data_IF_214462443748
#
_entry.id   IF_214462443748
#
_cell.length_a   1.000
_cell.length_b   1.000
_cell.length_c   1.000
_cell.angle_alpha   90.00
_cell.angle_beta   90.00
_cell.angle_gamma   90.00
#
_symmetry.space_group_name_H-M   'P 1'
#
loop_
_entity.id
_entity.type
_entity.pdbx_description
1 polymer ?
#
# COMPACT_ATOMS: atom_id res chain seq x y z
N UNK A 1 13.59 10.49 -45.15
CA UNK A 1 13.33 10.01 -43.73
C UNK A 1 13.56 11.42 -42.68
N UNK A 2 13.74 12.58 -43.38
CA UNK A 2 13.82 13.63 -42.52
C UNK A 2 13.04 14.95 -42.44
N UNK A 3 12.26 14.92 -43.30
CA UNK A 3 10.64 15.95 -43.08
C UNK A 3 9.70 15.54 -42.65
N UNK A 4 9.24 14.47 -42.19
CA UNK A 4 8.15 14.31 -41.41
C UNK A 4 8.63 14.85 -40.09
N UNK A 5 10.06 14.55 -39.91
CA UNK A 5 10.08 14.51 -37.93
C UNK A 5 9.83 15.66 -37.68
N UNK A 6 10.44 17.11 -38.80
CA UNK A 6 10.63 18.42 -38.30
C UNK A 6 9.35 19.26 -38.16
N UNK A 7 8.14 18.69 -39.02
CA UNK A 7 6.74 19.26 -39.03
C UNK A 7 6.22 18.89 -37.41
N UNK A 8 6.83 17.37 -37.09
CA UNK A 8 6.25 17.15 -35.62
C UNK A 8 6.69 17.91 -34.27
N UNK A 9 7.59 18.91 -34.57
CA UNK A 9 8.19 19.21 -33.55
C UNK A 9 8.22 21.03 -33.73
N UNK A 10 7.60 21.31 -34.41
CA UNK A 10 6.93 22.35 -34.63
C UNK A 10 5.62 22.62 -33.85
N UNK A 11 4.79 21.56 -34.77
CA UNK A 11 3.35 21.26 -33.67
C UNK A 11 3.33 21.21 -32.49
N UNK A 12 3.90 20.40 -31.45
CA UNK A 12 3.83 20.24 -30.24
C UNK A 12 4.38 21.41 -29.34
N UNK A 13 5.07 22.01 -29.77
CA UNK A 13 5.60 23.60 -29.13
C UNK A 13 4.77 24.61 -29.73
N UNK A 14 4.17 24.15 -30.65
CA UNK A 14 2.77 25.62 -31.08
C UNK A 14 1.76 25.21 -29.95
N UNK A 15 1.30 23.95 -29.78
CA UNK A 15 0.24 23.39 -29.02
C UNK A 15 0.39 23.77 -27.62
N UNK A 16 1.43 23.41 -27.19
CA UNK A 16 1.98 23.67 -25.56
C UNK A 16 1.92 25.37 -25.55
N UNK A 17 2.31 26.24 -26.28
CA UNK A 17 2.74 27.42 -26.48
C UNK A 17 0.79 28.40 -26.42
N UNK A 18 -0.11 27.27 -26.87
CA UNK A 18 -1.28 27.90 -27.30
C UNK A 18 -1.92 27.44 -25.84
N UNK A 19 -1.91 26.28 -24.95
CA UNK A 19 -2.47 26.49 -23.69
C UNK A 19 -1.71 27.13 -22.84
N UNK A 20 -0.76 27.28 -22.47
CA UNK A 20 0.06 28.79 -21.69
C UNK A 20 -0.42 30.07 -22.12
N UNK A 21 -0.90 30.17 -23.34
CA UNK A 21 -1.66 31.24 -23.82
C UNK A 21 -2.48 31.82 -23.91
N UNK A 22 -3.75 31.32 -23.77
CA UNK A 22 -5.53 30.84 -24.05
C UNK A 22 -6.20 30.09 -22.90
N UNK A 23 -5.14 29.28 -21.95
CA UNK A 23 -6.43 28.52 -21.22
C UNK A 23 -7.06 27.06 -21.55
N UNK A 24 -7.55 26.59 -21.04
CA UNK A 24 -8.46 25.54 -20.95
C UNK A 24 -8.38 24.28 -22.33
N UNK A 25 -8.62 23.17 -22.35
CA UNK A 25 -8.67 22.87 -24.20
C UNK A 25 -9.79 23.22 -24.77
N UNK A 26 -10.74 23.23 -23.79
CA UNK A 26 -11.94 23.65 -24.54
C UNK A 26 -12.01 24.77 -24.98
N UNK A 27 -11.50 25.87 -24.73
CA UNK A 27 -11.27 27.59 -25.21
C UNK A 27 -10.52 27.14 -26.53
N UNK A 28 -9.30 26.61 -26.54
CA UNK A 28 -8.49 26.41 -28.07
C UNK A 28 -9.55 25.70 -28.93
N UNK A 29 -10.44 24.50 -28.40
CA UNK A 29 -11.05 23.82 -29.46
C UNK A 29 -12.31 25.15 -30.12
N UNK A 30 -12.95 25.38 -29.21
CA UNK A 30 -13.81 26.68 -30.24
C UNK A 30 -12.94 27.80 -31.02
N UNK A 31 -12.15 27.82 -31.25
CA UNK A 31 -11.19 29.20 -31.86
C UNK A 31 -10.37 28.30 -33.40
N UNK A 32 -10.62 27.16 -33.15
CA UNK A 32 -9.45 26.35 -34.21
C UNK A 32 -10.51 26.12 -35.46
N UNK A 33 -9.82 26.22 -36.65
CA UNK A 33 -10.73 25.74 -37.53
C UNK A 33 -10.89 24.03 -37.54
N UNK A 34 -12.09 23.94 -37.87
CA UNK A 34 -12.20 22.14 -38.00
C UNK A 34 -11.26 21.50 -38.33
N UNK A 35 -11.15 21.38 -39.44
CA UNK A 35 -9.58 20.58 -40.15
C UNK A 35 -8.65 20.52 -39.13
N UNK A 36 -8.32 21.19 -37.59
CA UNK A 36 -7.29 20.88 -37.27
C UNK A 36 -7.55 19.75 -36.02
N UNK A 37 -8.74 20.07 -35.43
CA UNK A 37 -9.71 18.93 -34.75
C UNK A 37 -9.03 17.68 -34.53
N UNK A 38 -8.90 17.14 -35.10
CA UNK A 38 -8.68 15.43 -35.88
C UNK A 38 -7.20 15.38 -34.77
N UNK A 39 -6.09 16.22 -35.47
CA UNK A 39 -4.55 16.33 -34.39
C UNK A 39 -4.74 16.67 -33.57
N UNK A 40 -5.36 17.65 -32.83
CA UNK A 40 -5.93 17.88 -31.43
C UNK A 40 -6.21 16.68 -30.76
N UNK A 41 -7.08 16.04 -30.73
CA UNK A 41 -7.94 14.47 -30.28
C UNK A 41 -6.20 13.87 -30.59
N UNK A 42 -5.01 13.56 -31.38
CA UNK A 42 -4.82 12.70 -31.73
C UNK A 42 -3.22 13.10 -30.24
N UNK A 43 -3.35 14.05 -30.56
CA UNK A 43 -2.30 14.88 -29.55
C UNK A 43 -2.70 14.93 -27.85
N UNK A 44 -3.51 14.55 -27.75
CA UNK A 44 -4.27 14.19 -26.54
C UNK A 44 -4.00 12.99 -26.07
N UNK A 45 -4.26 12.15 -27.28
CA UNK A 45 -4.53 10.79 -27.22
C UNK A 45 -3.23 10.05 -27.17
N UNK A 46 -2.16 10.68 -27.63
CA UNK A 46 -0.28 10.56 -27.70
C UNK A 46 -0.21 10.77 -25.99
N UNK A 47 -0.52 12.12 -25.31
CA UNK A 47 -0.04 12.77 -24.28
C UNK A 47 -1.08 11.86 -23.56
N UNK A 48 -1.81 10.93 -23.22
CA UNK A 48 -2.76 10.41 -22.17
C UNK A 48 -2.00 9.10 -22.41
N UNK A 49 -1.59 8.76 -23.61
CA UNK A 49 -0.98 6.85 -23.89
C UNK A 49 0.29 7.25 -22.57
N UNK A 50 0.89 8.14 -23.24
CA UNK A 50 2.81 8.01 -22.45
C UNK A 50 2.80 8.57 -21.36
N UNK A 51 1.56 8.73 -20.07
CA UNK A 51 1.39 9.30 -19.14
C UNK A 51 0.89 7.72 -18.69
N UNK A 52 -0.20 6.94 -19.02
CA UNK A 52 -0.49 5.89 -18.56
C UNK A 52 0.73 4.88 -18.82
N UNK A 53 1.91 4.87 -19.90
CA UNK A 53 2.78 3.99 -20.15
C UNK A 53 4.07 4.47 -18.71
N UNK A 54 4.31 5.70 -18.50
CA UNK A 54 4.91 6.12 -17.48
C UNK A 54 4.76 5.93 -16.23
N UNK A 55 3.41 6.05 -16.23
CA UNK A 55 2.92 5.47 -14.96
C UNK A 55 2.64 3.90 -15.06
N UNK A 56 2.31 2.98 -15.65
CA UNK A 56 2.34 1.76 -15.52
C UNK A 56 4.09 0.93 -15.36
N UNK A 57 4.79 1.91 -16.24
CA UNK A 57 6.29 1.64 -15.62
C UNK A 57 6.66 1.83 -14.85
N UNK A 58 6.57 2.92 -13.68
CA UNK A 58 6.29 2.90 -12.42
C UNK A 58 6.44 1.58 -11.63
N UNK A 59 4.95 1.44 -11.82
CA UNK A 59 4.02 0.72 -10.60
C UNK A 59 4.47 -0.54 -10.94
N UNK A 60 4.97 -0.75 -12.01
CA UNK A 60 5.73 -1.85 -12.76
C UNK A 60 7.43 -2.53 -11.40
N UNK A 61 7.65 -1.36 -11.45
CA UNK A 61 9.12 -1.16 -11.14
C UNK A 61 8.57 -1.06 -9.61
N UNK A 62 7.59 -0.31 -8.54
CA UNK A 62 7.69 -0.45 -7.30
C UNK A 62 7.20 -2.03 -7.34
N UNK A 63 6.34 -2.26 -7.47
CA UNK A 63 5.85 -3.96 -7.47
C UNK A 63 7.16 -4.85 -7.10
N UNK A 64 7.86 -4.85 -8.32
CA UNK A 64 9.33 -5.85 -8.20
C UNK A 64 10.12 -5.29 -7.27
N UNK A 65 10.29 -3.96 -6.45
CA UNK A 65 11.34 -3.62 -5.27
C UNK A 65 10.55 -4.59 -4.08
N UNK A 66 8.82 -3.91 -3.89
CA UNK A 66 8.35 -4.73 -3.05
C UNK A 66 8.31 -6.41 -2.93
N UNK A 67 8.20 -7.18 -3.95
CA UNK A 67 8.60 -8.46 -4.19
C UNK A 67 9.36 -9.33 -3.36
N UNK A 68 10.49 -8.54 -2.57
CA UNK A 68 11.23 -8.84 -1.75
C UNK A 68 10.79 -8.70 -0.07
N UNK A 69 10.58 -7.55 0.11
CA UNK A 69 10.04 -7.73 1.31
C UNK A 69 9.88 -8.40 2.17
N UNK A 70 9.69 -8.48 3.60
CA UNK A 70 9.51 -9.17 4.33
C UNK A 70 9.25 -8.24 6.05
N UNK A 71 8.71 -8.93 7.16
CA UNK A 71 8.67 -8.12 8.20
C UNK A 71 10.05 -8.49 8.73
N UNK A 72 10.18 -7.47 9.36
CA UNK A 72 12.00 -7.62 10.21
C UNK A 72 11.74 -7.65 11.59
N UNK A 73 12.94 -7.72 12.29
CA UNK A 73 12.11 -8.48 13.72
C UNK A 73 11.70 -6.95 14.84
N UNK A 74 11.88 -5.60 14.32
CA UNK A 74 10.76 -5.20 15.28
C UNK A 74 9.64 -4.90 14.79
N UNK A 75 8.69 -5.28 13.66
CA UNK A 75 7.61 -5.26 13.25
C UNK A 75 7.50 -6.88 13.66
N UNK A 76 7.91 -7.65 13.58
CA UNK A 76 7.27 -9.28 14.49
C UNK A 76 7.63 -9.00 16.02
N UNK A 77 8.20 -8.02 16.44
CA UNK A 77 8.06 -7.77 17.91
C UNK A 77 6.72 -7.36 18.16
N UNK A 78 6.51 -6.24 17.67
CA UNK A 78 5.26 -5.33 17.97
C UNK A 78 3.87 -6.52 17.96
N UNK A 79 3.96 -7.53 16.68
CA UNK A 79 3.17 -8.34 17.04
C UNK A 79 3.18 -9.28 17.71
N UNK A 80 4.28 -9.58 18.75
CA UNK A 80 4.04 -10.51 19.79
C UNK A 80 3.87 -9.31 21.05
N UNK A 81 4.10 -8.14 21.37
CA UNK A 81 3.54 -7.88 22.11
C UNK A 81 2.32 -7.14 22.58
N UNK A 82 1.38 -7.37 20.58
CA UNK A 82 0.05 -6.71 21.32
C UNK A 82 -0.69 -8.27 21.20
N UNK A 83 0.03 -9.49 20.79
CA UNK A 83 -0.96 -10.41 21.36
C UNK A 83 -0.12 -11.48 22.60
N UNK A 84 -1.33 -12.36 23.47
CA UNK A 84 -0.95 -12.53 24.45
C UNK A 84 -0.20 -14.09 24.08
N UNK A 85 0.85 -14.52 24.21
CA UNK A 85 1.63 -15.23 24.09
C UNK A 85 0.58 -16.96 25.07
N UNK A 86 -0.02 -17.78 24.79
CA UNK A 86 -0.29 -19.19 24.84
C UNK A 86 -0.39 -20.31 24.89
N UNK A 87 0.68 -20.80 25.76
CA UNK A 87 1.31 -22.64 25.11
C UNK A 87 0.53 -23.60 25.68
N UNK A 88 -0.37 -23.34 25.53
CA UNK A 88 -1.34 -24.25 25.37
C UNK A 88 -2.99 -23.72 24.93
N UNK A 89 -3.72 -24.91 23.94
CA UNK A 89 -4.94 -24.37 23.13
C UNK A 89 -5.92 -23.38 24.10
N UNK A 90 -6.85 -22.36 23.52
CA UNK A 90 -7.51 -22.16 24.14
C UNK A 90 -8.84 -21.41 23.66
N UNK A 91 -10.03 -21.67 24.02
CA UNK A 91 -11.15 -21.37 23.06
C UNK A 91 -11.72 -19.77 23.28
N UNK A 92 -11.98 -19.33 21.71
CA UNK A 92 -12.48 -17.90 21.73
C UNK A 92 -13.78 -17.78 20.98
N UNK A 93 -15.05 -17.92 21.11
CA UNK A 93 -16.37 -17.72 20.48
C UNK A 93 -16.08 -19.35 19.56
N UNK A 94 -16.05 -19.55 18.56
CA UNK A 94 -16.55 -21.07 17.94
C UNK A 94 -15.25 -21.49 17.37
N UNK A 95 -13.49 -20.88 17.64
CA UNK A 95 -12.55 -21.23 16.94
C UNK A 95 -11.70 -21.58 18.77
N UNK A 96 -10.67 -22.57 18.31
CA UNK A 96 -9.47 -22.58 19.09
C UNK A 96 -8.62 -22.03 18.97
N UNK A 97 -7.16 -21.77 19.54
CA UNK A 97 -6.48 -20.74 19.46
C UNK A 97 -5.63 -21.06 20.31
N UNK A 98 -3.72 -20.79 19.64
CA UNK A 98 -2.92 -20.90 20.23
C UNK A 98 -1.50 -20.29 20.01
N UNK A 99 -0.35 -20.37 20.73
CA UNK A 99 0.55 -19.33 20.35
C UNK A 99 0.10 -17.63 20.51
N UNK A 100 0.76 -17.22 19.58
CA UNK A 100 0.36 -15.77 19.20
C UNK A 100 -1.18 -15.71 18.81
N UNK A 101 -2.28 -15.95 19.06
CA UNK A 101 -3.66 -16.18 18.35
C UNK A 101 -3.61 -16.55 16.95
N UNK A 102 -2.57 -17.99 16.61
CA UNK A 102 -2.67 -19.04 15.93
C UNK A 102 -4.33 -19.35 16.06
N UNK A 103 -5.27 -19.26 14.78
CA UNK A 103 -6.38 -20.47 15.21
C UNK A 103 -6.29 -21.64 14.58
N UNK A 104 -6.59 -22.54 15.08
CA UNK A 104 -6.21 -24.01 15.44
C UNK A 104 -6.84 -24.71 14.44
N UNK A 105 -5.80 -25.35 13.51
CA UNK A 105 -6.53 -26.70 12.64
C UNK A 105 -6.87 -27.88 13.11
N UNK A 106 -8.61 -28.64 13.08
CA UNK A 106 -8.45 -29.75 13.96
C UNK A 106 -7.36 -30.88 14.63
N UNK A 107 -6.35 -30.76 13.92
CA UNK A 107 -5.38 -32.01 14.31
C UNK A 107 -4.11 -31.80 15.02
N UNK A 108 -4.10 -30.08 15.10
CA UNK A 108 -3.09 -29.67 15.39
C UNK A 108 -2.91 -29.92 17.44
N UNK A 109 -1.35 -30.12 17.59
CA UNK A 109 -1.13 -30.72 18.82
C UNK A 109 -1.66 -28.87 20.12
N UNK A 110 -2.46 -30.12 21.04
CA UNK A 110 -3.04 -28.62 21.87
C UNK A 110 -2.05 -28.11 22.84
N UNK A 111 -0.71 -28.13 23.19
CA UNK A 111 0.43 -27.70 23.92
C UNK A 111 1.72 -27.77 22.88
N UNK A 112 2.25 -26.31 22.64
CA UNK A 112 3.45 -26.31 22.28
C UNK A 112 4.21 -25.89 22.74
N UNK A 113 5.70 -25.30 22.24
CA UNK A 113 7.03 -24.78 22.96
C UNK A 113 6.74 -23.58 22.63
N UNK A 114 7.61 -22.69 22.88
CA UNK A 114 7.39 -20.95 22.45
C UNK A 114 8.31 -21.20 21.38
N UNK A 115 9.27 -21.88 20.60
CA UNK A 115 9.51 -22.07 19.44
C UNK A 115 8.79 -22.48 18.19
N UNK A 116 7.61 -23.45 18.78
CA UNK A 116 6.43 -23.88 17.93
C UNK A 116 5.91 -22.91 17.96
N UNK A 117 5.35 -21.55 19.03
CA UNK A 117 4.63 -20.50 18.68
C UNK A 117 5.49 -19.53 17.79
N UNK A 118 6.43 -19.28 17.59
CA UNK A 118 6.92 -18.37 16.73
C UNK A 118 7.01 -18.93 15.35
N UNK A 119 6.87 -19.70 15.06
CA UNK A 119 7.17 -20.69 13.93
C UNK A 119 5.56 -20.85 13.13
N UNK A 120 4.48 -21.00 14.19
CA UNK A 120 3.31 -20.60 13.67
C UNK A 120 3.19 -18.95 13.20
N UNK A 121 3.31 -17.98 14.45
CA UNK A 121 3.42 -16.52 14.25
C UNK A 121 4.11 -16.29 12.61
N UNK A 122 5.45 -16.70 12.42
CA UNK A 122 5.93 -16.59 11.43
C UNK A 122 5.23 -16.88 9.90
N UNK A 123 4.45 -18.12 9.97
CA UNK A 123 3.71 -18.74 8.96
C UNK A 123 2.23 -17.64 8.63
N UNK A 124 1.78 -17.26 9.60
CA UNK A 124 0.44 -16.88 9.94
C UNK A 124 0.84 -15.41 9.40
N UNK A 125 2.03 -14.49 9.70
CA UNK A 125 2.80 -13.27 9.31
C UNK A 125 2.89 -13.34 7.60
N UNK A 126 3.25 -14.36 7.32
CA UNK A 126 3.61 -14.92 5.89
C UNK A 126 2.58 -14.45 4.92
N UNK A 127 1.56 -14.97 5.02
CA UNK A 127 0.36 -15.14 4.63
C UNK A 127 -0.64 -12.94 4.38
N UNK A 128 -0.14 -12.30 5.58
CA UNK A 128 -0.32 -10.89 5.88
C UNK A 128 1.14 -10.27 5.12
N UNK A 129 1.85 -10.91 4.79
CA UNK A 129 3.22 -9.97 4.00
C UNK A 129 2.44 -10.55 2.43
N UNK A 130 1.89 -11.35 1.94
CA UNK A 130 1.57 -11.54 0.86
C UNK A 130 0.63 -10.56 0.41
N UNK A 131 -0.43 -10.40 1.27
CA UNK A 131 -1.40 -9.26 0.42
C UNK A 131 -1.11 -8.11 1.13
N UNK A 132 -0.46 -7.52 1.85
CA UNK A 132 0.59 -6.07 1.89
C UNK A 132 1.22 -6.09 1.18
N UNK A 133 2.14 -7.02 0.09
CA UNK A 133 3.04 -6.74 -1.14
C UNK A 133 1.95 -6.52 -2.28
N UNK A 134 0.75 -7.33 -2.33
CA UNK A 134 0.17 -6.78 -3.43
C UNK A 134 -0.82 -6.10 -3.37
N UNK A 135 -0.92 -4.97 -2.44
CA UNK A 135 -1.78 -3.67 -1.95
C UNK A 135 -0.95 -2.90 -2.74
N UNK A 136 0.28 -2.53 -2.09
CA UNK A 136 1.69 -1.54 -2.58
C UNK A 136 1.66 -1.51 -4.02
N UNK A 137 1.57 -0.20 -4.34
CA UNK A 137 1.51 0.36 -5.72
C UNK A 137 3.11 1.14 -5.52
N UNK A 138 3.27 1.46 -4.12
CA UNK A 138 4.68 2.15 -4.47
C UNK A 138 6.16 1.65 -3.63
N UNK A 139 6.78 2.10 -3.70
CA UNK A 139 8.15 1.34 -2.98
C UNK A 139 7.76 1.37 -1.23
N UNK A 140 7.76 0.42 -0.89
CA UNK A 140 8.13 0.34 0.53
C UNK A 140 9.36 0.38 0.99
N UNK A 141 10.04 0.87 2.49
CA UNK A 141 11.15 0.46 3.02
C UNK A 141 10.84 -0.97 3.83
N UNK A 142 11.83 -1.33 4.44
CA UNK A 142 11.47 -2.68 5.45
C UNK A 142 10.59 -2.44 6.83
N UNK A 143 11.15 -1.44 7.71
CA UNK A 143 10.36 -0.75 8.62
C UNK A 143 8.85 -0.25 7.84
N UNK A 144 8.87 0.54 6.67
CA UNK A 144 7.20 1.12 6.59
C UNK A 144 6.85 -0.22 5.88
N UNK A 145 7.22 -1.15 5.84
CA UNK A 145 6.34 -2.83 4.92
C UNK A 145 6.13 -3.58 6.58
N UNK A 146 7.03 -3.38 7.51
CA UNK A 146 6.74 -4.36 8.49
C UNK A 146 6.04 -3.47 9.38
N UNK A 147 5.59 -2.20 9.73
CA UNK A 147 4.90 -2.04 10.31
C UNK A 147 3.25 -1.64 9.51
N UNK A 148 3.18 -1.99 8.46
CA UNK A 148 1.82 -2.01 7.51
C UNK A 148 1.47 -3.81 7.99
N UNK A 149 2.05 -4.44 8.02
CA UNK A 149 1.97 -5.86 7.99
C UNK A 149 1.47 -6.43 9.51
N UNK A 150 2.42 -5.57 10.32
CA UNK A 150 1.90 -5.69 11.88
C UNK A 150 0.37 -4.55 12.16
N UNK A 151 -0.05 -4.06 11.30
CA UNK A 151 -0.79 -3.13 11.55
C UNK A 151 -2.56 -4.55 10.39
N UNK A 152 -1.85 -4.86 9.50
CA UNK A 152 -2.90 -5.45 8.52
C UNK A 152 -2.83 -6.97 9.61
N UNK A 153 -2.28 -7.44 10.02
CA UNK A 153 -2.40 -8.92 10.74
C UNK A 153 -3.49 -8.31 11.76
N UNK A 154 -3.09 -7.45 12.76
CA UNK A 154 -3.89 -7.04 13.87
C UNK A 154 -5.55 -7.13 13.21
N UNK A 155 -5.60 -6.01 12.25
CA UNK A 155 -7.40 -5.86 11.86
C UNK A 155 -7.71 -6.86 10.97
N UNK A 156 -7.33 -7.35 10.06
CA UNK A 156 -7.05 -8.29 8.88
C UNK A 156 -6.91 -7.63 7.99
N UNK A 157 -6.27 -8.41 6.87
CA UNK A 157 -6.16 -8.41 5.51
C UNK A 157 -6.69 -7.52 4.55
N UNK A 158 -7.88 -8.12 4.57
CA UNK A 158 -9.17 -7.34 3.54
C UNK A 158 -9.41 -5.76 4.38
N UNK A 159 -9.47 -5.71 5.66
CA UNK A 159 -9.80 -4.64 6.25
C UNK A 159 -8.72 -3.66 5.59
N UNK A 160 -7.26 -3.82 5.30
CA UNK A 160 -6.19 -3.28 5.66
C UNK A 160 -6.53 -2.61 3.84
N UNK A 161 -6.22 -3.96 2.79
CA UNK A 161 -5.97 -3.60 1.69
C UNK A 161 -7.55 -2.71 1.06
N UNK A 162 -8.80 -2.54 1.90
CA UNK A 162 -10.08 -2.25 1.20
C UNK A 162 -10.53 -0.88 1.65
N UNK A 163 -9.89 -0.86 3.05
CA UNK A 163 -10.61 0.36 3.99
C UNK A 163 -9.08 0.91 4.54
N UNK A 164 -8.22 0.94 4.70
CA UNK A 164 -7.23 1.78 5.28
C UNK A 164 -6.52 3.02 5.11
N UNK A 165 -6.53 3.71 5.23
CA UNK A 165 -6.33 5.34 5.17
C UNK A 165 -4.55 5.36 5.14
N UNK A 166 -3.86 4.47 6.09
CA UNK A 166 -2.39 4.04 5.61
C UNK A 166 -2.29 4.03 4.51
N UNK A 167 -3.02 2.95 4.04
CA UNK A 167 -2.47 1.96 2.58
C UNK A 167 -2.84 3.35 1.57
N UNK A 168 -3.83 3.90 2.00
CA UNK A 168 -4.63 5.00 0.65
C UNK A 168 -3.71 5.96 0.72
N UNK A 169 -3.04 6.56 1.50
CA UNK A 169 -2.05 7.89 1.54
C UNK A 169 -1.00 7.73 1.35
N UNK A 170 -0.14 6.13 2.07
CA UNK A 170 1.25 5.50 1.54
C UNK A 170 0.94 5.41 -0.02
N UNK A 171 0.20 4.97 -0.94
CA UNK A 171 0.29 4.66 -2.14
C UNK A 171 0.23 5.67 -2.81
N UNK A 172 -1.00 6.95 -2.38
CA UNK A 172 -0.93 8.49 -2.88
C UNK A 172 0.89 9.16 -2.54
N UNK A 173 1.67 8.86 -2.13
CA UNK A 173 2.99 9.24 -1.40
C UNK A 173 2.91 9.93 -0.30
N UNK A 174 1.43 10.43 0.31
CA UNK A 174 1.46 10.81 1.71
C UNK A 174 1.84 10.03 2.86
N UNK A 175 3.53 10.22 2.94
CA UNK A 175 3.98 9.15 4.55
C UNK A 175 3.91 9.91 5.87
N UNK A 176 3.79 11.39 5.68
CA UNK A 176 3.43 11.90 7.15
C UNK A 176 1.73 11.10 7.60
N UNK A 177 0.71 11.09 6.70
CA UNK A 177 -0.50 11.44 6.42
C UNK A 177 -1.01 9.76 6.59
N UNK A 178 -0.04 8.97 6.11
CA UNK A 178 -0.18 7.60 6.01
C UNK A 178 0.28 7.34 8.12
N UNK A 179 1.39 7.56 8.08
CA UNK A 179 1.89 7.29 9.48
C UNK A 179 0.82 7.97 10.96
N UNK A 180 0.20 9.23 10.17
CA UNK A 180 -1.29 9.86 10.94
C UNK A 180 -2.40 8.60 11.25
N UNK A 181 -2.79 8.41 10.23
CA UNK A 181 -3.59 7.11 10.27
C UNK A 181 -3.66 6.01 10.97
N UNK A 182 -2.29 5.38 11.41
CA UNK A 182 -2.27 4.33 12.02
C UNK A 182 -3.10 4.76 13.63
N UNK A 183 -3.06 5.87 13.90
CA UNK A 183 -3.78 6.30 15.17
C UNK A 183 -5.81 5.82 15.02
N UNK A 184 -6.42 6.27 13.36
CA UNK A 184 -7.15 5.36 13.50
C UNK A 184 -7.90 4.26 13.69
N UNK A 185 -7.21 3.49 13.88
CA UNK A 185 -6.66 2.24 13.83
C UNK A 185 -6.84 1.24 15.49
N UNK A 186 -7.76 2.06 16.07
CA UNK A 186 -7.60 1.95 17.83
C UNK A 186 -8.94 1.67 18.71
N UNK A 187 -9.71 1.42 17.63
CA UNK A 187 -11.13 1.22 18.53
C UNK A 187 -11.69 -0.56 18.13
N UNK A 188 -12.13 -1.03 19.32
CA UNK A 188 -12.83 -2.30 18.90
C UNK A 188 -14.11 -2.15 19.91
N UNK A 189 -15.18 -2.46 18.92
CA UNK A 189 -16.71 -2.37 20.01
C UNK A 189 -17.09 -1.07 20.12
N UNK A 190 -16.53 0.20 18.71
CA UNK A 190 -17.07 1.16 18.87
C UNK A 190 -16.62 1.77 19.50
N UNK A 191 -15.25 1.50 21.24
CA UNK A 191 -14.84 2.06 21.97
C UNK A 191 -13.29 2.39 21.84
N UNK A 192 -12.70 3.13 22.17
CA UNK A 192 -10.64 3.03 22.40
C UNK A 192 -9.99 2.25 23.19
N UNK A 193 -9.31 1.40 22.56
CA UNK A 193 -8.65 -0.15 23.58
C UNK A 193 -7.02 0.72 23.77
N UNK A 194 -6.93 1.36 25.16
CA UNK A 194 -5.48 1.52 25.25
C UNK A 194 -4.29 0.95 24.66
N UNK A 195 -4.03 -0.46 24.63
CA UNK A 195 -3.31 -1.49 24.64
C UNK A 195 -3.36 -1.32 22.54
N UNK A 196 -4.55 -1.26 21.75
CA UNK A 196 -4.46 -0.58 20.36
C UNK A 196 -3.64 0.72 20.33
N UNK A 197 -3.90 1.92 21.37
CA UNK A 197 -3.58 3.12 21.06
C UNK A 197 -1.71 3.04 21.22
N UNK A 198 -0.92 2.39 22.31
CA UNK A 198 -0.01 2.10 22.73
C UNK A 198 1.13 1.28 21.10
N UNK A 199 -0.23 0.28 20.71
CA UNK A 199 0.19 -0.57 19.67
C UNK A 199 0.63 0.19 17.87
N UNK A 200 -0.30 1.44 18.02
CA UNK A 200 -0.45 1.49 16.76
C UNK A 200 0.66 3.00 16.87
N UNK A 201 0.69 3.80 18.16
CA UNK A 201 1.96 4.30 18.25
C UNK A 201 3.71 3.50 17.54
N UNK A 202 3.89 2.43 18.70
CA UNK A 202 4.91 1.77 18.29
C UNK A 202 5.08 1.28 16.39
N UNK A 203 3.86 0.89 16.00
CA UNK A 203 3.93 1.18 14.24
C UNK A 203 3.95 2.30 13.58
N UNK A 204 3.31 3.32 13.83
CA UNK A 204 3.94 4.44 13.35
C UNK A 204 5.21 4.85 13.23
N UNK A 205 5.76 5.01 15.11
CA UNK A 205 7.54 4.87 14.93
C UNK A 205 8.23 4.25 14.15
N UNK A 206 7.73 2.65 14.06
CA UNK A 206 8.36 2.03 13.13
C UNK A 206 8.25 2.50 11.61
N UNK A 207 7.19 3.08 11.16
CA UNK A 207 6.86 3.45 10.12
C UNK A 207 7.68 4.73 9.43
N UNK A 208 7.92 5.23 10.84
CA UNK A 208 8.63 6.61 10.53
C UNK A 208 10.12 6.76 10.73
N UNK A 209 10.67 5.60 11.35
CA UNK A 209 12.26 5.28 11.01
C UNK A 209 13.15 4.76 9.86
N UNK A 210 14.13 5.36 9.62
CA UNK A 210 14.30 4.75 8.67
C UNK A 210 14.95 3.67 8.97
N UNK A 211 15.58 2.84 7.52
CA UNK A 211 16.09 1.23 7.50
C UNK A 211 17.99 1.51 7.52
#
# INVERSE_FOLDING_TARGET
MGRLFLVLLFLVAGAAGLIYKFGTPDIVRERMPEKILPWLDRLEALGTAHAQASDQKASSSNVAKNAKLRINDRGLQIIKDGEDLRLEAYRRGNHDYIGYAHQMAPDEVRKITQKKAETLLRNDVKITEGDVRKALTRAATENQFSAMVSLAHNMCTNCFSTSSDVLKKFNAGDIQGAANAFRNHNHAGGEVHPHLVERREKERLLFLTQD
#
